data_IF_734393763029
#
_entry.id   IF_734393763029
#
_cell.length_a   1.000
_cell.length_b   1.000
_cell.length_c   1.000
_cell.angle_alpha   90.00
_cell.angle_beta   90.00
_cell.angle_gamma   90.00
#
_symmetry.space_group_name_H-M   'P 1'
#
loop_
_entity.id
_entity.type
_entity.pdbx_description
1 polymer ?
#
# COMPACT_ATOMS: atom_id res chain seq x y z
N UNK A 1 23.42 -6.60 -1.10
CA UNK A 1 22.66 -7.55 -2.14
C UNK A 1 23.41 -7.39 -3.16
N UNK A 2 22.00 -6.18 -4.01
CA UNK A 2 22.29 -5.97 -5.15
C UNK A 2 23.75 -5.92 -5.51
N UNK A 3 24.54 -5.00 -4.79
CA UNK A 3 25.69 -4.79 -5.50
C UNK A 3 27.23 -5.98 -5.41
N UNK A 4 27.11 -6.45 -4.87
CA UNK A 4 27.87 -7.90 -4.40
C UNK A 4 27.09 -9.58 -5.24
N UNK A 5 25.94 -9.14 -5.85
CA UNK A 5 25.68 -10.86 -6.16
C UNK A 5 25.95 -11.00 -7.81
N UNK A 6 26.96 -11.74 -7.68
CA UNK A 6 27.59 -12.36 -9.26
C UNK A 6 25.85 -13.08 -10.09
N UNK A 7 25.27 -12.23 -10.52
CA UNK A 7 23.92 -12.58 -10.74
C UNK A 7 23.99 -13.26 -12.50
N UNK A 8 24.23 -13.87 -13.30
CA UNK A 8 24.03 -13.88 -14.06
C UNK A 8 22.41 -14.27 -14.21
N UNK A 9 21.62 -12.93 -15.34
CA UNK A 9 20.36 -13.53 -15.90
C UNK A 9 20.32 -14.97 -16.90
N UNK A 10 21.16 -15.93 -16.99
CA UNK A 10 21.26 -16.56 -17.15
C UNK A 10 22.57 -17.89 -17.25
N UNK A 11 22.57 -18.95 -17.47
CA UNK A 11 23.52 -19.72 -18.25
C UNK A 11 23.51 -20.55 -19.16
N UNK A 12 24.51 -20.28 -20.01
CA UNK A 12 24.54 -21.36 -20.89
C UNK A 12 25.40 -22.58 -21.02
N UNK A 13 24.93 -24.19 -20.88
CA UNK A 13 25.45 -24.90 -20.31
C UNK A 13 26.13 -25.43 -21.77
N UNK A 14 27.10 -25.95 -21.76
CA UNK A 14 27.60 -26.80 -22.79
C UNK A 14 27.66 -28.42 -21.96
N UNK A 15 27.42 -29.05 -22.64
CA UNK A 15 26.96 -30.88 -22.14
C UNK A 15 28.03 -31.20 -23.71
N UNK A 16 29.10 -32.17 -23.59
CA UNK A 16 29.64 -32.30 -25.24
C UNK A 16 28.98 -33.98 -24.93
N UNK A 17 29.47 -34.53 -26.54
CA UNK A 17 29.30 -35.93 -26.50
C UNK A 17 28.58 -36.74 -25.77
N UNK A 18 29.57 -36.69 -24.87
CA UNK A 18 30.05 -37.33 -23.84
C UNK A 18 29.40 -37.53 -21.88
N UNK A 19 28.96 -36.07 -22.00
CA UNK A 19 28.21 -35.31 -20.96
C UNK A 19 29.24 -34.86 -20.43
N UNK A 20 30.43 -34.37 -20.18
CA UNK A 20 31.68 -33.26 -19.65
C UNK A 20 32.44 -33.25 -21.14
N UNK A 21 32.62 -32.16 -21.69
CA UNK A 21 33.19 -31.74 -22.64
C UNK A 21 33.54 -30.20 -22.90
N UNK A 22 34.78 -29.45 -22.71
CA UNK A 22 35.14 -28.15 -22.49
C UNK A 22 35.19 -28.13 -24.49
N UNK A 23 34.65 -26.19 -24.53
CA UNK A 23 34.66 -25.67 -25.95
C UNK A 23 36.11 -25.56 -25.90
N UNK A 24 36.64 -25.26 -27.04
CA UNK A 24 37.85 -25.10 -27.55
C UNK A 24 37.93 -23.54 -27.48
N UNK A 25 38.88 -23.23 -27.50
CA UNK A 25 39.21 -21.49 -27.33
C UNK A 25 38.45 -20.86 -28.63
N UNK A 26 38.73 -21.54 -29.58
CA UNK A 26 38.35 -20.45 -30.70
C UNK A 26 36.51 -20.55 -30.69
N UNK A 27 35.90 -21.79 -29.96
CA UNK A 27 34.58 -21.59 -30.26
C UNK A 27 34.25 -20.89 -28.80
N UNK A 28 34.69 -21.04 -27.85
CA UNK A 28 34.75 -19.76 -26.74
C UNK A 28 34.65 -18.75 -27.37
N UNK A 29 35.55 -18.21 -27.90
CA UNK A 29 35.88 -16.43 -28.03
C UNK A 29 34.63 -16.19 -29.10
N UNK A 30 34.15 -17.13 -30.22
CA UNK A 30 33.29 -16.83 -30.95
C UNK A 30 31.58 -16.70 -30.36
N UNK A 31 31.41 -17.79 -29.52
CA UNK A 31 30.60 -17.85 -28.47
C UNK A 31 29.92 -16.27 -27.67
N UNK A 32 31.19 -15.87 -26.73
CA UNK A 32 31.09 -14.84 -26.29
C UNK A 32 30.81 -13.49 -27.22
N UNK A 33 31.72 -13.34 -28.45
CA UNK A 33 31.39 -12.41 -29.55
C UNK A 33 29.74 -12.23 -30.06
N UNK A 34 29.08 -13.40 -30.06
CA UNK A 34 27.71 -13.61 -30.37
C UNK A 34 26.86 -13.38 -29.33
N UNK A 35 27.50 -13.23 -28.03
CA UNK A 35 26.35 -12.90 -26.79
C UNK A 35 26.49 -11.16 -26.72
N UNK A 36 27.12 -11.07 -26.47
CA UNK A 36 27.80 -9.67 -26.98
C UNK A 36 27.11 -8.35 -27.69
N UNK A 37 27.48 -9.23 -29.18
CA UNK A 37 26.83 -8.63 -30.09
C UNK A 37 25.43 -8.73 -30.72
N UNK A 38 24.79 -9.80 -30.14
CA UNK A 38 23.39 -10.20 -30.48
C UNK A 38 22.22 -10.45 -29.40
N UNK A 39 22.38 -10.46 -28.35
CA UNK A 39 22.08 -10.54 -27.07
C UNK A 39 22.11 -10.04 -25.44
N UNK A 40 23.11 -9.41 -25.59
CA UNK A 40 23.60 -8.16 -25.08
C UNK A 40 22.48 -6.56 -24.52
N UNK A 41 22.47 -6.33 -23.29
CA UNK A 41 21.20 -4.86 -23.85
C UNK A 41 20.76 -4.70 -23.65
N UNK A 42 19.71 -3.64 -23.71
CA UNK A 42 18.03 -3.62 -23.84
C UNK A 42 17.31 -3.72 -25.32
N UNK A 43 18.37 -3.19 -26.28
CA UNK A 43 18.15 -3.86 -27.87
C UNK A 43 17.73 -4.61 -28.11
N UNK A 44 18.64 -6.04 -27.71
CA UNK A 44 18.43 -7.29 -28.09
C UNK A 44 17.26 -8.23 -26.87
N UNK A 45 16.87 -7.36 -26.19
CA UNK A 45 16.20 -8.26 -25.50
C UNK A 45 14.92 -8.73 -26.26
N UNK A 46 14.87 -10.09 -26.10
CA UNK A 46 13.73 -11.43 -26.86
C UNK A 46 14.18 -11.69 -28.48
N UNK A 47 14.94 -11.77 -28.36
CA UNK A 47 16.00 -12.26 -29.44
C UNK A 47 15.82 -13.50 -29.46
N UNK A 48 15.72 -14.70 -30.35
CA UNK A 48 15.41 -15.67 -30.56
C UNK A 48 16.56 -16.36 -30.43
N UNK A 49 17.47 -17.00 -29.85
CA UNK A 49 19.27 -18.16 -29.52
C UNK A 49 18.91 -19.38 -30.22
N UNK A 50 19.65 -19.16 -31.16
CA UNK A 50 19.88 -21.05 -32.03
C UNK A 50 20.96 -21.65 -30.90
N UNK A 51 20.64 -22.72 -30.00
CA UNK A 51 21.37 -23.61 -29.45
C UNK A 51 21.94 -25.01 -30.24
N UNK A 52 23.26 -25.49 -30.56
CA UNK A 52 23.63 -26.26 -31.20
C UNK A 52 24.31 -27.15 -30.43
N UNK A 53 24.49 -28.31 -30.86
CA UNK A 53 25.95 -29.53 -30.20
C UNK A 53 25.58 -29.74 -28.41
N UNK A 54 24.47 -29.64 -28.76
CA UNK A 54 24.29 -29.92 -26.70
C UNK A 54 24.74 -28.46 -25.78
N UNK A 55 24.46 -27.39 -26.19
CA UNK A 55 24.13 -26.38 -25.60
C UNK A 55 22.60 -25.92 -25.15
N UNK A 56 22.51 -25.32 -23.66
CA UNK A 56 21.25 -25.41 -23.04
C UNK A 56 21.24 -23.67 -22.65
N UNK A 57 20.39 -23.30 -22.98
CA UNK A 57 19.85 -21.89 -22.21
C UNK A 57 19.40 -21.65 -20.63
N UNK A 58 19.45 -22.10 -19.59
CA UNK A 58 19.04 -22.05 -18.44
C UNK A 58 19.07 -20.81 -17.99
N UNK A 59 17.74 -20.30 -18.12
CA UNK A 59 17.15 -18.86 -17.60
C UNK A 59 17.38 -18.70 -16.18
N UNK A 60 18.00 -17.44 -15.84
CA UNK A 60 17.99 -17.95 -13.97
C UNK A 60 16.89 -16.31 -13.64
N UNK A 61 15.77 -17.23 -12.96
CA UNK A 61 14.47 -16.18 -12.54
C UNK A 61 15.04 -16.15 -11.28
N UNK A 62 14.01 -14.63 -10.31
CA UNK A 62 14.30 -14.61 -9.34
C UNK A 62 14.68 -15.84 -8.19
N UNK A 63 15.70 -15.99 -7.40
CA UNK A 63 15.94 -16.53 -6.28
C UNK A 63 14.79 -16.80 -5.64
N UNK A 64 14.49 -18.33 -4.76
CA UNK A 64 13.75 -18.06 -4.10
C UNK A 64 13.72 -17.83 -2.77
N UNK A 65 15.25 -16.91 -2.25
CA UNK A 65 15.61 -16.17 -1.00
C UNK A 65 14.93 -14.80 -1.36
N UNK A 66 15.21 -14.02 -3.11
CA UNK A 66 14.86 -12.66 -3.47
C UNK A 66 13.26 -12.89 -3.03
N UNK A 67 12.27 -14.00 -3.45
CA UNK A 67 10.95 -13.69 -3.47
C UNK A 67 10.32 -13.75 -1.82
N UNK A 68 11.31 -14.24 -1.49
CA UNK A 68 10.98 -14.56 0.57
C UNK A 68 11.75 -13.22 1.13
N UNK A 69 12.67 -12.59 0.10
CA UNK A 69 12.46 -11.03 0.88
C UNK A 69 11.43 -10.00 0.34
N UNK A 70 11.16 -10.60 -0.70
CA UNK A 70 10.13 -9.17 -0.87
C UNK A 70 8.81 -9.66 -0.47
N UNK A 71 8.60 -10.83 0.08
CA UNK A 71 7.20 -11.28 1.10
C UNK A 71 7.30 -10.66 2.54
N UNK A 72 8.63 -10.27 2.96
CA UNK A 72 9.05 -10.20 4.17
C UNK A 72 8.47 -8.64 4.35
N UNK A 73 10.21 -8.09 3.25
CA UNK A 73 9.26 -6.47 2.99
C UNK A 73 8.09 -6.13 3.27
N UNK A 74 7.00 -6.90 2.23
CA UNK A 74 5.93 -6.37 2.22
C UNK A 74 4.99 -6.52 3.30
N UNK A 75 5.25 -7.97 4.28
CA UNK A 75 4.73 -8.25 5.66
C UNK A 75 5.27 -7.50 6.67
N UNK A 76 6.91 -6.54 6.79
CA UNK A 76 7.03 -5.29 7.74
C UNK A 76 6.61 -4.39 7.35
N UNK A 77 5.92 -3.93 6.33
CA UNK A 77 5.42 -2.44 5.65
C UNK A 77 3.63 -2.54 6.16
N UNK A 78 3.41 -3.66 6.44
CA UNK A 78 1.78 -3.95 7.12
C UNK A 78 2.16 -3.91 8.51
N UNK A 79 2.81 -4.12 8.97
CA UNK A 79 2.98 -4.08 10.44
C UNK A 79 3.66 -2.95 10.82
N UNK A 80 4.13 -2.11 10.19
CA UNK A 80 4.10 -0.62 10.41
C UNK A 80 3.21 -0.18 9.95
N UNK A 81 1.89 -0.13 9.13
CA UNK A 81 1.13 0.51 9.03
C UNK A 81 0.17 0.28 10.03
N UNK A 82 0.06 -0.57 10.36
CA UNK A 82 -0.75 -1.07 11.76
C UNK A 82 -0.11 -0.79 13.14
N UNK A 83 1.11 -0.64 13.50
CA UNK A 83 1.16 0.16 14.38
C UNK A 83 1.24 1.54 14.20
N UNK A 84 0.85 2.74 13.26
CA UNK A 84 0.45 3.72 12.92
C UNK A 84 -1.01 3.93 12.58
N UNK A 85 -2.33 3.04 13.13
CA UNK A 85 -3.24 2.81 12.74
C UNK A 85 -3.45 2.97 11.40
N UNK A 86 -3.03 2.78 10.45
CA UNK A 86 -3.62 3.33 8.99
C UNK A 86 -3.80 1.99 8.20
N UNK A 87 -4.72 1.87 7.61
CA UNK A 87 -5.65 0.29 6.78
C UNK A 87 -4.39 0.37 5.51
N UNK A 88 -3.65 -0.45 5.56
CA UNK A 88 -2.39 -1.05 4.18
C UNK A 88 -2.85 -0.50 3.12
N UNK A 89 -4.23 -0.87 2.96
CA UNK A 89 -4.85 0.01 1.21
C UNK A 89 -5.01 1.36 1.41
N UNK A 90 -4.81 2.20 2.13
CA UNK A 90 -4.65 3.54 2.27
C UNK A 90 -3.42 3.95 1.63
N UNK A 91 -2.18 3.01 2.01
CA UNK A 91 -0.71 2.87 1.86
C UNK A 91 -0.37 2.48 0.08
N UNK A 92 -1.37 1.87 -0.28
CA UNK A 92 -1.11 1.26 -1.61
C UNK A 92 -0.25 -0.16 -1.26
N UNK A 93 -0.22 -0.34 -0.32
CA UNK A 93 0.19 -1.87 -0.01
C UNK A 93 -0.34 -3.27 -0.41
N UNK A 94 0.31 -4.02 -1.47
CA UNK A 94 -0.40 -4.78 -1.98
C UNK A 94 -0.92 -6.11 -0.94
N UNK A 95 -2.84 -6.21 -1.30
CA UNK A 95 -3.62 -6.97 -0.81
C UNK A 95 -4.85 -6.95 -1.71
N UNK A 96 -5.78 -8.02 -0.82
CA UNK A 96 -6.85 -7.66 -1.77
C UNK A 96 -7.45 -6.62 -1.28
N UNK A 97 -7.81 -5.81 -2.35
CA UNK A 97 -8.16 -4.43 -2.15
C UNK A 97 -9.58 -4.21 -2.85
N UNK A 98 -10.96 -4.48 -2.80
CA UNK A 98 -12.08 -4.31 -3.15
C UNK A 98 -12.69 -2.67 -2.94
N UNK A 99 -13.53 -2.00 -3.51
CA UNK A 99 -13.88 -0.85 -3.49
C UNK A 99 -15.04 -0.67 -1.96
N UNK A 100 -15.52 -1.78 -2.18
CA UNK A 100 -16.61 -2.01 -0.98
C UNK A 100 -15.40 -1.70 0.41
N UNK A 101 -14.25 -2.45 0.52
CA UNK A 101 -13.36 -2.44 1.43
C UNK A 101 -12.18 -1.57 1.84
N UNK A 102 -12.26 -0.41 0.84
CA UNK A 102 -11.63 0.87 0.37
C UNK A 102 -12.72 1.91 1.20
N UNK A 103 -13.45 2.02 0.69
CA UNK A 103 -14.91 3.02 1.50
C UNK A 103 -14.99 2.51 3.03
N UNK A 104 -15.03 1.14 3.23
CA UNK A 104 -15.01 1.24 4.79
C UNK A 104 -13.40 1.24 5.24
N UNK A 105 -12.04 0.79 5.13
CA UNK A 105 -11.16 1.19 5.63
C UNK A 105 -11.09 2.64 5.75
N UNK A 106 -11.49 3.59 5.07
CA UNK A 106 -11.46 5.18 4.75
C UNK A 106 -12.02 5.50 5.96
N UNK A 107 -13.28 5.04 6.41
CA UNK A 107 -14.21 4.90 7.56
C UNK A 107 -13.59 4.83 8.71
N UNK A 108 -13.18 3.48 8.88
CA UNK A 108 -12.04 3.09 10.40
C UNK A 108 -10.71 3.64 10.42
N UNK A 109 -9.98 4.51 9.56
CA UNK A 109 -8.98 5.37 9.58
C UNK A 109 -9.52 6.24 10.67
N UNK A 110 -10.41 6.84 10.14
CA UNK A 110 -11.25 8.36 10.81
C UNK A 110 -10.99 7.94 12.14
N UNK A 111 -12.18 6.91 11.97
CA UNK A 111 -12.56 6.66 13.67
C UNK A 111 -12.32 6.51 14.42
N UNK A 112 -10.83 5.42 14.41
CA UNK A 112 -10.31 4.36 15.26
C UNK A 112 -8.51 5.91 15.38
N UNK A 113 -8.62 6.50 14.25
CA UNK A 113 -7.02 7.11 14.26
C UNK A 113 -6.99 7.91 14.08
N UNK A 114 -7.72 9.29 12.90
CA UNK A 114 -8.26 10.44 12.86
C UNK A 114 -8.52 11.13 13.77
N UNK A 115 -9.74 11.02 14.43
CA UNK A 115 -10.12 11.21 15.57
C UNK A 115 -9.84 11.19 16.94
N UNK A 116 -9.31 9.99 17.22
CA UNK A 116 -9.25 10.52 18.67
C UNK A 116 -8.00 11.27 18.73
N UNK A 117 -6.99 11.32 17.91
CA UNK A 117 -5.53 11.62 17.91
C UNK A 117 -6.16 13.02 17.25
N UNK A 118 -6.85 13.52 16.57
CA UNK A 118 -7.10 14.94 16.78
C UNK A 118 -7.72 15.76 17.80
N UNK A 119 -9.08 14.90 18.72
CA UNK A 119 -9.38 15.06 20.21
C UNK A 119 -8.45 15.18 21.31
N UNK A 120 -7.82 14.82 20.99
CA UNK A 120 -6.29 14.58 22.50
C UNK A 120 -5.39 15.81 21.83
N UNK A 121 -5.48 16.17 20.98
CA UNK A 121 -4.63 17.42 20.35
C UNK A 121 -5.57 18.60 20.69
N UNK A 122 -6.61 19.06 20.04
CA UNK A 122 -7.54 19.70 20.42
C UNK A 122 -7.19 20.03 21.95
N UNK A 123 -8.07 19.25 22.59
CA UNK A 123 -8.23 18.70 24.31
C UNK A 123 -7.11 19.71 24.58
N UNK A 124 -5.69 19.56 24.04
CA UNK A 124 -4.53 19.88 24.95
C UNK A 124 -4.61 21.17 24.66
N UNK A 125 -4.68 21.81 23.19
CA UNK A 125 -4.82 23.25 22.77
C UNK A 125 -5.54 23.95 23.58
N UNK A 126 -6.90 23.47 23.80
CA UNK A 126 -7.90 24.21 24.33
C UNK A 126 -7.53 24.45 25.79
N UNK A 127 -7.44 23.46 26.57
CA UNK A 127 -6.88 23.45 27.94
C UNK A 127 -5.41 24.52 28.26
N UNK A 128 -4.72 24.71 26.92
CA UNK A 128 -3.51 25.32 27.19
C UNK A 128 -3.91 27.11 26.76
N UNK A 129 -5.09 27.36 26.15
CA UNK A 129 -5.72 28.39 25.67
C UNK A 129 -6.69 28.96 26.83
N UNK A 130 -7.54 28.02 27.86
CA UNK A 130 -7.94 28.36 28.86
C UNK A 130 -7.34 29.20 29.76
N UNK A 131 -6.39 28.13 30.30
CA UNK A 131 -5.50 29.39 30.86
C UNK A 131 -4.95 30.50 30.82
N UNK A 132 -4.73 31.22 29.32
CA UNK A 132 -4.16 32.13 28.74
C UNK A 132 -5.45 33.29 28.61
N UNK A 133 -6.59 32.52 27.97
CA UNK A 133 -7.93 33.31 27.74
C UNK A 133 -9.04 34.23 29.43
N UNK A 134 -8.53 32.78 30.33
CA UNK A 134 -9.31 33.55 31.67
C UNK A 134 -10.75 32.40 31.63
N UNK A 135 -11.27 32.18 30.15
CA UNK A 135 -12.81 31.67 29.88
C UNK A 135 -12.44 29.92 29.80
N UNK A 136 -12.97 28.86 29.70
CA UNK A 136 -12.99 27.90 29.66
C UNK A 136 -13.28 28.01 27.79
N UNK A 137 -12.27 27.57 27.16
CA UNK A 137 -12.21 26.95 25.79
C UNK A 137 -12.57 25.81 25.45
N UNK A 138 -13.73 25.67 24.29
CA UNK A 138 -13.72 23.70 23.92
C UNK A 138 -13.25 23.90 22.71
N UNK A 139 -12.48 22.87 22.36
CA UNK A 139 -12.56 22.86 20.87
C UNK A 139 -12.46 21.20 20.44
N UNK A 140 -13.64 21.03 19.49
CA UNK A 140 -13.43 19.54 19.19
C UNK A 140 -13.43 19.06 17.51
N UNK A 141 -12.94 18.34 16.89
CA UNK A 141 -12.67 18.06 15.44
C UNK A 141 -14.15 18.24 15.19
N UNK A 142 -15.23 18.63 13.63
CA UNK A 142 -16.19 18.39 13.54
C UNK A 142 -16.08 17.04 12.65
N UNK A 143 -16.85 16.15 12.97
CA UNK A 143 -17.21 14.89 12.05
C UNK A 143 -17.98 15.18 10.88
N UNK A 144 -18.65 16.25 10.96
CA UNK A 144 -20.11 16.53 9.81
C UNK A 144 -19.10 16.64 8.65
N UNK A 145 -18.35 17.47 8.80
CA UNK A 145 -17.30 18.37 7.48
C UNK A 145 -16.44 17.16 7.39
N UNK A 146 -16.34 16.25 7.54
CA UNK A 146 -15.37 14.86 6.84
C UNK A 146 -15.68 13.81 6.01
N UNK A 147 -15.74 13.82 4.88
CA UNK A 147 -16.19 13.15 3.50
C UNK A 147 -16.35 11.82 3.83
N UNK A 148 -15.46 11.29 4.50
CA UNK A 148 -15.17 10.10 4.73
C UNK A 148 -16.61 9.64 5.26
N UNK A 149 -17.01 10.56 6.30
CA UNK A 149 -17.94 9.61 7.40
C UNK A 149 -19.21 10.14 7.00
N UNK A 150 -19.54 11.05 5.67
CA UNK A 150 -21.05 11.12 5.21
C UNK A 150 -21.92 10.34 5.16
N UNK A 151 -21.64 8.56 4.82
CA UNK A 151 -22.74 7.57 5.28
C UNK A 151 -23.06 7.82 6.16
N UNK A 152 -21.88 7.45 7.27
CA UNK A 152 -23.04 7.22 8.95
C UNK A 152 -23.44 8.45 9.09
N UNK A 153 -23.49 9.74 8.69
CA UNK A 153 -23.77 10.90 8.98
C UNK A 153 -25.26 11.08 8.25
N UNK A 154 -25.57 10.24 7.05
CA UNK A 154 -26.62 10.42 5.64
C UNK A 154 -27.28 9.49 6.60
N UNK A 155 -26.96 7.95 7.41
CA UNK A 155 -27.91 7.36 7.59
C UNK A 155 -28.35 7.63 9.16
N UNK A 156 -27.53 8.33 10.25
CA UNK A 156 -28.13 9.07 11.24
C UNK A 156 -29.02 9.90 11.14
N UNK A 157 -29.04 10.65 10.17
CA UNK A 157 -29.99 11.79 9.88
C UNK A 157 -31.14 11.20 9.39
N UNK A 158 -31.55 10.27 8.50
CA UNK A 158 -32.41 9.33 7.91
C UNK A 158 -33.06 8.83 9.29
N UNK A 159 -32.02 8.41 10.03
CA UNK A 159 -32.81 7.56 11.56
C UNK A 159 -33.63 8.65 11.99
N UNK A 160 -33.28 9.56 12.35
CA UNK A 160 -33.90 10.75 13.20
C UNK A 160 -34.76 11.65 12.44
N UNK A 161 -34.88 12.40 11.23
CA UNK A 161 -35.65 12.46 10.01
C UNK A 161 -37.23 12.01 10.16
N UNK A 162 -37.02 9.99 10.25
CA UNK A 162 -37.83 9.02 10.16
C UNK A 162 -38.44 8.98 11.35
N UNK A 163 -38.17 9.57 12.86
CA UNK A 163 -38.30 9.28 13.95
C UNK A 163 -40.43 10.11 14.22
N UNK A 164 -40.94 9.58 13.52
CA UNK A 164 -42.13 10.73 14.00
C UNK A 164 -42.32 11.35 15.53
N UNK A 165 -42.14 10.13 16.43
CA UNK A 165 -42.62 10.44 17.99
C UNK A 165 -41.69 11.34 18.06
N UNK A 166 -40.62 12.01 17.47
CA UNK A 166 -40.07 12.86 18.37
C UNK A 166 -40.10 14.65 17.72
N UNK A 167 -40.31 15.72 18.29
CA UNK A 167 -40.47 17.07 17.83
C UNK A 167 -39.78 17.29 16.80
N UNK A 168 -39.75 18.43 16.13
CA UNK A 168 -38.66 18.60 15.08
C UNK A 168 -37.42 20.00 15.94
N UNK A 169 -37.95 20.64 17.48
CA UNK A 169 -37.12 20.81 18.22
C UNK A 169 -35.81 20.07 18.84
N UNK A 170 -36.53 18.47 19.10
CA UNK A 170 -35.74 17.62 19.31
C UNK A 170 -35.07 16.82 18.83
N UNK A 171 -35.46 16.69 17.52
CA UNK A 171 -34.60 16.11 16.04
C UNK A 171 -33.43 17.38 15.67
N UNK A 172 -33.51 18.60 15.54
CA UNK A 172 -32.53 19.31 15.73
C UNK A 172 -31.42 19.19 16.63
N UNK A 173 -31.84 19.17 17.77
CA UNK A 173 -31.02 19.17 18.98
C UNK A 173 -30.31 17.71 18.96
N UNK A 174 -30.80 16.15 18.36
CA UNK A 174 -30.16 15.33 18.02
C UNK A 174 -29.26 15.13 16.92
N UNK A 175 -29.14 16.18 16.12
CA UNK A 175 -28.64 16.47 14.74
C UNK A 175 -27.62 17.69 15.23
N UNK A 176 -27.58 17.92 16.51
CA UNK A 176 -26.78 19.02 17.07
C UNK A 176 -26.55 20.53 15.73
N UNK A 177 -27.58 20.56 15.04
CA UNK A 177 -28.33 21.86 14.33
C UNK A 177 -28.77 23.05 16.21
N UNK A 178 -28.53 24.50 15.77
CA UNK A 178 -28.79 24.85 16.92
C UNK A 178 -30.15 25.54 17.19
N UNK A 179 -31.28 25.34 17.92
CA UNK A 179 -31.99 25.74 18.15
C UNK A 179 -32.58 26.48 17.91
N UNK A 180 -34.49 26.61 17.35
CA UNK A 180 -34.36 27.58 16.30
C UNK A 180 -35.66 28.25 17.60
N UNK A 181 -35.64 29.42 18.08
CA UNK A 181 -36.92 30.09 18.84
C UNK A 181 -38.26 29.48 18.24
N UNK A 182 -39.12 29.05 19.29
CA UNK A 182 -40.73 28.92 18.75
C UNK A 182 -40.97 30.04 18.33
N UNK A 183 -42.25 30.25 17.23
CA UNK A 183 -42.69 31.42 17.01
C UNK A 183 -43.96 31.24 17.70
#
# INVERSE_FOLDING_TARGET
>A
LLDNAARPSGAIIYKGVDGQGTLSSDQYDRLVFEMETHHQGARNAGRPMLLEGGLDWKPMGFSPSDMEFHETKAAAAREIAVAFGVPPMLLGIPGDATYANYQEAHRAFYRLTVLPLATRVTAAVAWWLSSHMGEVVELRPDPDQVPALAAERDQQWKRIGEAGFLSDAEKRVLLGLPAVAED
#
